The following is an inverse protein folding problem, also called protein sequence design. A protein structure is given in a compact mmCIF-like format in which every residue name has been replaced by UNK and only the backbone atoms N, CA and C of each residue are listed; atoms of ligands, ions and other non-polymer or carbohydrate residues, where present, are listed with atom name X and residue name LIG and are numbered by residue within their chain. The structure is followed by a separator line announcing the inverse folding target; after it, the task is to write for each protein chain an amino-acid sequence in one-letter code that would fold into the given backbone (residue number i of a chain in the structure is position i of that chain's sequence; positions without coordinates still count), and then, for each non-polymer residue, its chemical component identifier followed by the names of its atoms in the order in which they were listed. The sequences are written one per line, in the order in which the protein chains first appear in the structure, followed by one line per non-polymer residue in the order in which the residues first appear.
data_IF_232108081383
#
_entry.id   IF_232108081383
#
_cell.length_a   1.000
_cell.length_b   1.000
_cell.length_c   1.000
_cell.angle_alpha   90.00
_cell.angle_beta   90.00
_cell.angle_gamma   90.00
#
_symmetry.space_group_name_H-M   'P 1'
#
loop_
_entity.id
_entity.type
_entity.pdbx_description
1 polymer ?
#
# COMPACT_ATOMS: atom_id res chain seq x y z
N UNK A 1 -10.57 -0.60 1.43
CA UNK A 1 -10.94 -1.13 3.22
C UNK A 1 -10.22 -1.05 4.19
N UNK A 2 -10.51 -0.67 5.26
CA UNK A 2 -9.81 -1.13 6.56
C UNK A 2 -8.90 -2.34 6.41
N UNK A 3 -9.14 -3.37 6.27
CA UNK A 3 -8.37 -4.52 6.22
C UNK A 3 -7.07 -4.60 5.25
N UNK A 4 -7.55 -4.15 3.72
CA UNK A 4 -6.30 -3.33 3.08
C UNK A 4 -5.37 -3.00 3.28
N UNK A 5 -5.48 -1.93 4.13
CA UNK A 5 -5.01 -0.53 4.82
C UNK A 5 -3.91 -1.31 6.21
N UNK A 6 -4.70 -2.30 6.80
CA UNK A 6 -3.86 -2.91 7.84
C UNK A 6 -2.70 -3.89 7.44
N UNK A 7 -3.29 -4.55 6.29
CA UNK A 7 -2.14 -5.72 5.13
C UNK A 7 -0.82 -4.86 4.90
N UNK A 8 -1.61 -3.53 4.27
CA UNK A 8 -0.07 -2.85 3.53
C UNK A 8 0.76 -2.76 4.91
N UNK A 9 0.25 -1.95 6.17
CA UNK A 9 0.79 -1.46 7.01
C UNK A 9 1.73 -2.79 8.19
N UNK A 10 1.33 -3.73 7.85
CA UNK A 10 2.14 -4.96 8.35
C UNK A 10 2.36 -5.90 7.35
N UNK A 11 3.04 -5.74 6.27
CA UNK A 11 3.07 -6.93 5.17
C UNK A 11 3.53 -8.38 5.66
N UNK A 12 4.14 -8.68 6.79
CA UNK A 12 4.47 -9.61 7.56
C UNK A 12 3.72 -10.57 7.76
N UNK A 13 2.56 -9.70 8.39
CA UNK A 13 1.13 -10.88 8.95
C UNK A 13 0.05 -10.78 7.94
N UNK A 14 -0.38 -12.49 7.62
CA UNK A 14 -1.62 -12.98 6.93
C UNK A 14 -3.31 -12.61 7.46
N UNK A 15 -3.38 -11.31 6.04
CA UNK A 15 -4.95 -11.23 6.34
C UNK A 15 -5.78 -11.69 5.43
N UNK A 16 -7.47 -12.55 5.98
CA UNK A 16 -8.15 -13.08 5.46
C UNK A 16 -9.65 -12.31 6.13
N UNK A 17 -9.67 -11.77 4.81
CA UNK A 17 -11.52 -10.97 4.77
C UNK A 17 -12.43 -12.13 4.15
N UNK A 18 -13.62 -12.51 4.96
CA UNK A 18 -14.39 -12.88 4.46
C UNK A 18 -15.81 -12.30 4.59
N UNK A 19 -16.94 -12.18 3.63
CA UNK A 19 -17.84 -11.39 3.76
C UNK A 19 -18.73 -11.91 2.69
N UNK A 20 -20.11 -12.61 3.04
CA UNK A 20 -20.99 -13.60 2.46
C UNK A 20 -20.70 -14.77 2.29
N UNK A 21 -19.32 -15.34 3.28
CA UNK A 21 -18.86 -16.87 2.70
C UNK A 21 -18.00 -16.77 1.76
N UNK A 22 -18.12 -15.94 0.82
CA UNK A 22 -16.78 -16.18 0.10
C UNK A 22 -15.35 -15.22 0.59
N UNK A 23 -14.48 -15.83 0.22
CA UNK A 23 -13.09 -14.81 0.51
C UNK A 23 -13.10 -13.53 0.09
N UNK A 24 -13.08 -12.41 0.10
CA UNK A 24 -13.21 -11.16 -0.49
C UNK A 24 -11.77 -10.54 -0.46
N UNK A 25 -10.81 -11.09 0.37
CA UNK A 25 -9.20 -10.38 0.54
C UNK A 25 -8.79 -11.81 1.20
N UNK A 26 -7.28 -12.21 0.67
CA UNK A 26 -6.05 -13.22 1.40
C UNK A 26 -4.95 -12.01 1.17
N UNK A 27 -3.96 -11.82 1.82
CA UNK A 27 -2.71 -11.52 1.72
C UNK A 27 -1.79 -12.62 2.38
N UNK A 28 -0.39 -12.30 1.86
CA UNK A 28 0.35 -14.02 2.38
C UNK A 28 0.77 -13.35 3.09
N UNK A 29 1.30 -12.61 4.18
CA UNK A 29 1.91 -12.06 5.54
C UNK A 29 3.64 -12.60 5.35
N UNK A 30 3.79 -12.38 4.25
CA UNK A 30 5.66 -12.85 3.58
C UNK A 30 6.32 -11.83 3.91
N UNK A 31 5.82 -10.86 4.07
CA UNK A 31 6.69 -9.59 4.97
C UNK A 31 7.36 -8.92 3.12
N UNK A 32 6.77 -9.29 1.95
CA UNK A 32 7.15 -8.30 0.88
C UNK A 32 5.71 -7.78 0.23
N UNK A 33 5.73 -6.43 0.41
CA UNK A 33 4.77 -5.56 0.62
C UNK A 33 4.46 -5.68 -1.06
N UNK A 34 5.08 -5.84 -1.97
CA UNK A 34 4.72 -5.90 -3.23
C UNK A 34 3.58 -6.91 -3.42
N UNK A 35 4.21 -8.55 -3.15
CA UNK A 35 3.01 -9.36 -2.71
C UNK A 35 1.73 -8.92 -2.34
N UNK A 36 2.22 -8.08 -1.19
CA UNK A 36 0.85 -7.86 -0.42
C UNK A 36 -0.22 -6.49 -1.19
N UNK A 37 0.75 -5.84 -2.27
CA UNK A 37 0.11 -4.77 -3.31
C UNK A 37 -0.53 -5.59 -4.32
N UNK A 38 -0.24 -6.96 -4.92
CA UNK A 38 -0.72 -7.75 -5.93
C UNK A 38 -2.06 -8.32 -5.41
N UNK A 39 -2.19 -8.85 -4.04
CA UNK A 39 -3.01 -9.79 -3.74
C UNK A 39 -4.27 -8.67 -3.37
N UNK A 40 -4.00 -7.75 -3.06
CA UNK A 40 -4.91 -6.30 -2.69
C UNK A 40 -5.63 -5.37 -3.78
N UNK A 41 -4.78 -5.71 -4.83
CA UNK A 41 -4.78 -5.04 -6.25
C UNK A 41 -4.95 -5.54 -7.74
N UNK A 42 -4.60 -6.79 -7.44
CA UNK A 42 -4.64 -7.90 -8.29
C UNK A 42 -2.73 -8.00 -9.49
N UNK A 43 -2.65 -8.80 -9.55
CA UNK A 43 -1.57 -9.66 -10.14
C UNK A 43 -0.88 -8.63 -11.17
N UNK A 44 -1.40 -7.43 -11.43
CA UNK A 44 -0.19 -7.10 -12.99
C UNK A 44 -0.15 -5.70 -12.05
N UNK A 45 -0.63 -5.53 -10.67
CA UNK A 45 -0.04 -4.92 -10.50
C UNK A 45 1.71 -4.38 -9.93
N UNK A 46 2.14 -5.83 -9.80
CA UNK A 46 3.37 -5.86 -9.78
C UNK A 46 4.25 -5.44 -10.36
N UNK A 47 4.18 -5.70 -11.81
CA UNK A 47 4.95 -5.49 -13.37
C UNK A 47 5.02 -3.84 -13.19
N UNK A 48 4.02 -3.15 -12.27
CA UNK A 48 3.86 -1.41 -12.18
C UNK A 48 4.18 -0.66 -11.41
N UNK A 49 4.34 -1.44 -10.52
CA UNK A 49 4.75 -0.65 -8.79
C UNK A 49 6.53 -1.05 -9.03
N UNK A 50 7.40 0.00 -8.43
CA UNK A 50 8.46 0.41 -8.02
C UNK A 50 9.11 0.53 -6.44
N UNK A 51 10.06 0.11 -5.92
CA UNK A 51 10.19 0.58 -4.36
C UNK A 51 10.66 1.44 -4.43
N UNK A 52 10.05 2.60 -3.72
CA UNK A 52 10.94 3.55 -2.71
C UNK A 52 12.01 3.64 -1.43
N UNK A 53 12.88 3.85 -1.76
CA UNK A 53 13.85 3.96 -0.39
C UNK A 53 14.51 4.73 -0.29
N UNK A 54 14.39 5.56 0.73
CA UNK A 54 14.86 7.13 1.04
C UNK A 54 15.19 6.95 2.52
N UNK A 55 16.72 7.57 3.11
CA UNK A 55 17.23 8.05 4.37
C UNK A 55 17.71 9.43 4.57
N UNK A 56 17.32 10.18 5.29
CA UNK A 56 17.96 11.31 5.79
C UNK A 56 18.08 11.83 7.01
N UNK A 57 18.82 12.48 7.83
CA UNK A 57 18.82 12.57 9.47
C UNK A 57 18.00 11.98 10.12
N UNK A 58 17.03 12.05 10.56
CA UNK A 58 15.92 11.49 11.15
C UNK A 58 14.50 10.87 10.57
N UNK A 59 14.74 10.79 8.87
CA UNK A 59 13.91 9.98 8.64
C UNK A 59 13.64 9.42 7.83
N UNK A 60 12.88 8.00 7.85
CA UNK A 60 13.44 6.87 6.62
C UNK A 60 11.73 6.60 6.20
N UNK A 61 12.06 6.56 4.84
CA UNK A 61 11.05 5.99 3.96
C UNK A 61 11.16 5.11 3.52
N UNK A 62 10.15 4.12 3.00
CA UNK A 62 9.61 2.51 2.13
C UNK A 62 8.63 2.78 2.35
N UNK A 63 7.98 1.54 0.73
CA UNK A 63 7.16 1.47 0.30
C UNK A 63 7.80 1.23 -1.05
N UNK A 64 6.42 1.32 -2.04
CA UNK A 64 5.96 1.10 -3.60
C UNK A 64 4.92 2.20 -3.88
N UNK A 65 5.71 2.64 -5.28
CA UNK A 65 4.73 3.45 -5.77
C UNK A 65 4.46 3.21 -7.62
N UNK A 66 3.45 3.37 -8.39
CA UNK A 66 2.99 3.03 -9.09
C UNK A 66 3.59 3.82 -9.57
N UNK A 67 3.95 3.20 -11.82
CA UNK A 67 3.65 3.91 -13.05
C UNK A 67 2.65 4.80 -13.04
N UNK A 68 2.54 6.31 -13.06
CA UNK A 68 2.10 7.09 -13.71
C UNK A 68 0.50 6.72 -14.79
N UNK A 69 1.06 5.33 -15.67
CA UNK A 69 -0.22 5.18 -16.22
C UNK A 69 -1.28 4.14 -15.85
N UNK A 70 -0.79 3.63 -14.01
CA UNK A 70 -1.80 3.05 -13.55
C UNK A 70 -2.69 4.08 -12.88
N UNK A 71 -3.10 5.25 -13.39
CA UNK A 71 -3.45 6.60 -12.30
C UNK A 71 -5.10 5.95 -12.44
N UNK A 72 -5.53 5.78 -11.19
CA UNK A 72 -7.08 5.78 -11.38
C UNK A 72 -7.76 7.21 -10.57
N UNK A 73 -9.11 7.36 -10.95
CA UNK A 73 -9.51 8.50 -11.11
C UNK A 73 -9.99 9.02 -9.72
N UNK A 74 -9.65 8.29 -8.40
CA UNK A 74 -9.90 8.60 -7.38
C UNK A 74 -8.20 7.73 -6.31
N UNK A 75 -8.02 8.81 -5.27
CA UNK A 75 -6.97 8.27 -4.31
C UNK A 75 -7.37 6.93 -3.51
N UNK A 76 -8.25 6.29 -3.57
CA UNK A 76 -8.52 5.20 -2.83
C UNK A 76 -7.77 3.90 -2.56
N UNK A 77 -6.80 4.04 -3.70
CA UNK A 77 -5.35 3.39 -3.82
C UNK A 77 -4.07 3.54 -2.90
N UNK A 78 -4.12 5.08 -2.46
CA UNK A 78 -3.49 5.50 -2.24
C UNK A 78 -3.62 5.83 -0.20
N UNK A 79 -2.11 4.84 -0.11
CA UNK A 79 -2.33 4.29 1.80
C UNK A 79 -0.69 5.02 2.02
N UNK A 80 -1.29 5.60 3.16
CA UNK A 80 -0.10 6.89 4.08
C UNK A 80 0.22 5.97 5.40
N UNK A 81 1.70 5.78 5.76
CA UNK A 81 1.48 5.45 6.63
C UNK A 81 3.16 5.74 7.61
N UNK A 82 2.73 6.43 8.85
CA UNK A 82 3.94 6.98 9.64
C UNK A 82 3.81 5.91 10.90
N UNK A 83 4.93 5.24 11.50
CA UNK A 83 5.32 5.14 12.74
C UNK A 83 4.24 3.96 12.84
N UNK A 84 3.75 2.84 11.61
CA UNK A 84 3.13 2.23 11.06
C UNK A 84 1.42 2.26 11.71
N UNK A 85 1.02 3.74 11.90
CA UNK A 85 -0.77 3.86 12.11
C UNK A 85 -0.43 4.65 10.70
N UNK A 86 -1.75 4.22 9.86
CA UNK A 86 -2.21 4.60 8.90
C UNK A 86 -2.59 6.15 8.73
N UNK A 87 -2.60 6.75 8.10
CA UNK A 87 -2.84 8.65 8.40
C UNK A 87 -3.45 8.79 7.06
N UNK A 88 -4.28 10.05 7.41
CA UNK A 88 -4.50 11.17 6.13
C UNK A 88 -3.86 12.41 6.13
N UNK A 89 -3.00 12.97 5.85
CA UNK A 89 -2.61 14.12 5.79
C UNK A 89 -2.14 14.79 4.55
N UNK A 90 -2.89 16.11 4.21
CA UNK A 90 -3.04 16.98 2.95
C UNK A 90 -1.40 17.33 2.47
N UNK A 91 -0.87 17.57 3.53
CA UNK A 91 0.27 18.22 3.50
C UNK A 91 1.38 17.14 2.50
N UNK A 92 1.14 15.55 3.29
CA UNK A 92 2.05 14.67 2.58
C UNK A 92 1.46 14.79 1.05
N UNK A 93 0.20 14.61 1.24
CA UNK A 93 -0.48 14.30 0.18
C UNK A 93 0.16 15.30 -0.96
N UNK A 94 -0.10 16.79 -1.03
CA UNK A 94 0.12 17.60 -1.97
C UNK A 94 1.74 17.75 -2.06
N UNK A 95 2.55 17.31 -1.25
CA UNK A 95 3.98 16.73 -1.69
C UNK A 95 4.21 15.87 -2.66
N UNK A 96 3.40 14.68 -2.39
CA UNK A 96 3.13 13.47 -3.48
C UNK A 96 3.15 13.99 -4.58
N UNK A 97 1.71 15.19 -4.97
CA UNK A 97 1.23 15.39 -6.35
C UNK A 97 2.28 16.31 -6.82
N UNK A 98 3.43 17.00 -6.23
CA UNK A 98 4.17 17.80 -7.22
C UNK A 98 5.43 17.36 -7.06
N UNK A 99 5.61 15.87 -7.00
CA UNK A 99 7.01 14.75 -6.93
C UNK A 99 7.20 14.24 -8.54
#
# INVERSE_FOLDING_TARGET
GIVGKLALSNPYISFKLIIDDRVAIITPGNGDISDTVAALYGYKTKDDIFTVAYESDSIYIDGVVSKPTLLKSTRIWQTIIVNNRVISDKTIMKAIDNA
#
